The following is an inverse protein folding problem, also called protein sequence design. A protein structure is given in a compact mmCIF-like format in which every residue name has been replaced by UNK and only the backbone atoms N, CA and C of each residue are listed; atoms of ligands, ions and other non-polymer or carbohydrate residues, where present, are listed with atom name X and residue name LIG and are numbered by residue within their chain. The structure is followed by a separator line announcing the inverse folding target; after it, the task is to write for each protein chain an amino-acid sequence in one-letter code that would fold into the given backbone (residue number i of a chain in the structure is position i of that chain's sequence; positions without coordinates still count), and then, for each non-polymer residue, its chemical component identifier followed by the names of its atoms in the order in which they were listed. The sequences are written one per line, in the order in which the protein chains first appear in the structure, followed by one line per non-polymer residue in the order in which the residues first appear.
data_IF_476981498972
#
_entry.id   IF_476981498972
#
_cell.length_a   1.000
_cell.length_b   1.000
_cell.length_c   1.000
_cell.angle_alpha   90.00
_cell.angle_beta   90.00
_cell.angle_gamma   90.00
#
_symmetry.space_group_name_H-M   'P 1'
#
loop_
_entity.id
_entity.type
_entity.pdbx_description
1 polymer ?
#
# COMPACT_ATOMS: atom_id res chain seq x y z
N UNK A 1 19.45 -22.82 21.18
CA UNK A 1 18.53 -22.95 20.17
C UNK A 1 18.94 -24.33 19.16
N UNK A 2 18.75 -24.99 18.79
CA UNK A 2 19.43 -25.80 18.08
C UNK A 2 19.23 -24.87 16.82
N UNK A 3 20.32 -24.87 16.05
CA UNK A 3 20.31 -24.54 14.75
C UNK A 3 20.29 -25.55 13.97
N UNK A 4 18.85 -25.00 12.77
CA UNK A 4 18.79 -26.35 11.74
C UNK A 4 18.42 -25.55 10.43
N UNK A 5 18.72 -26.33 9.64
CA UNK A 5 19.49 -26.06 8.06
C UNK A 5 18.14 -24.98 7.28
N UNK A 6 16.66 -24.82 7.87
CA UNK A 6 15.43 -24.46 7.57
C UNK A 6 15.64 -23.01 8.03
N UNK A 7 15.94 -22.97 9.60
CA UNK A 7 16.42 -21.74 9.86
C UNK A 7 17.62 -20.69 9.04
N UNK A 8 18.79 -21.15 8.90
CA UNK A 8 20.04 -20.78 8.23
C UNK A 8 19.56 -20.17 6.58
N UNK A 9 18.89 -21.17 6.14
CA UNK A 9 17.81 -21.00 4.56
C UNK A 9 16.71 -20.03 4.35
N UNK A 10 15.88 -20.10 5.68
CA UNK A 10 15.38 -18.75 5.72
C UNK A 10 16.07 -17.42 6.10
N UNK A 11 16.88 -17.50 7.22
CA UNK A 11 17.97 -15.95 7.39
C UNK A 11 18.58 -15.75 5.95
N UNK A 12 18.87 -16.46 4.89
CA UNK A 12 19.90 -16.37 3.65
C UNK A 12 18.75 -15.64 2.86
N UNK A 13 17.70 -16.45 3.10
CA UNK A 13 16.36 -15.81 1.68
C UNK A 13 16.04 -14.71 1.81
N UNK A 14 15.62 -14.42 3.42
CA UNK A 14 15.40 -12.80 3.59
C UNK A 14 16.48 -12.24 3.79
N UNK A 15 17.59 -11.87 3.68
CA UNK A 15 18.57 -11.69 3.05
C UNK A 15 18.59 -11.41 1.53
N UNK A 16 18.86 -12.30 1.26
CA UNK A 16 18.40 -12.00 0.05
C UNK A 16 17.72 -11.49 -0.88
N UNK A 17 16.09 -11.70 -0.26
CA UNK A 17 15.25 -10.73 -0.73
C UNK A 17 15.34 -8.99 -0.66
N UNK A 18 15.84 -8.49 0.47
CA UNK A 18 16.49 -7.24 0.87
C UNK A 18 17.61 -6.84 0.07
N UNK A 19 18.69 -7.75 -0.59
CA UNK A 19 19.40 -7.41 -1.46
C UNK A 19 19.44 -6.80 -2.74
N UNK A 20 17.98 -7.80 -3.21
CA UNK A 20 17.50 -8.14 -4.45
C UNK A 20 16.99 -6.51 -4.38
N UNK A 21 15.58 -6.35 -3.60
CA UNK A 21 15.08 -5.05 -3.34
C UNK A 21 15.65 -4.04 -3.65
N UNK A 22 17.04 -3.20 -2.97
CA UNK A 22 17.95 -2.64 -3.03
C UNK A 22 18.24 -2.59 -4.34
N UNK A 23 18.93 -3.59 -4.63
CA UNK A 23 19.76 -3.73 -6.06
C UNK A 23 18.86 -3.40 -7.66
N UNK A 24 17.28 -3.81 -7.28
CA UNK A 24 16.40 -3.18 -7.93
C UNK A 24 16.05 -1.92 -8.53
N UNK A 25 15.84 -1.37 -6.86
CA UNK A 25 15.82 0.12 -7.17
C UNK A 25 17.17 1.06 -7.79
N UNK A 26 18.28 0.40 -7.42
CA UNK A 26 19.42 1.09 -8.09
C UNK A 26 19.67 0.73 -9.63
N UNK A 27 19.39 -0.14 -9.70
CA UNK A 27 19.16 -1.09 -11.10
C UNK A 27 18.36 0.27 -11.49
N UNK A 28 17.16 0.28 -11.06
CA UNK A 28 15.82 1.07 -12.55
C UNK A 28 15.99 2.19 -12.25
N UNK A 29 16.58 3.24 -11.21
CA UNK A 29 17.12 4.13 -10.94
C UNK A 29 15.53 4.67 -10.20
N UNK A 30 14.63 3.96 -9.80
CA UNK A 30 13.54 4.44 -9.33
C UNK A 30 12.69 3.37 -8.29
N UNK A 31 12.05 4.11 -7.26
CA UNK A 31 11.41 2.94 -6.39
C UNK A 31 9.82 2.65 -6.49
N UNK A 32 9.55 2.89 -8.12
CA UNK A 32 8.22 2.99 -8.60
C UNK A 32 7.82 1.23 -8.34
N UNK A 33 6.69 0.68 -7.99
CA UNK A 33 6.18 -0.53 -7.74
C UNK A 33 6.68 -1.00 -5.76
N UNK A 34 7.24 -0.30 -5.54
CA UNK A 34 7.10 -0.67 -3.86
C UNK A 34 6.86 0.35 -3.26
N UNK A 35 6.32 -0.26 -2.03
CA UNK A 35 5.08 1.07 -1.75
C UNK A 35 6.35 1.53 0.01
N UNK A 36 6.52 2.89 0.00
CA UNK A 36 7.13 3.19 1.04
C UNK A 36 6.56 2.98 2.83
N UNK A 37 5.41 3.56 2.42
CA UNK A 37 4.28 3.02 4.02
C UNK A 37 5.39 1.01 4.51
N UNK A 38 5.06 0.49 3.06
CA UNK A 38 5.70 -0.95 3.75
C UNK A 38 6.90 -0.95 4.54
N UNK A 39 7.64 -0.40 3.85
CA UNK A 39 9.54 -0.47 4.23
C UNK A 39 9.61 0.46 5.85
N UNK A 40 8.68 1.52 6.42
CA UNK A 40 8.26 2.21 7.35
C UNK A 40 8.03 1.22 8.25
N UNK A 41 6.79 0.79 7.83
CA UNK A 41 6.34 -0.16 8.96
C UNK A 41 7.24 -1.69 9.26
N UNK A 42 8.16 -1.84 8.00
CA UNK A 42 9.18 -2.98 8.32
C UNK A 42 10.14 -2.78 9.53
N UNK A 43 10.50 -1.46 9.24
CA UNK A 43 11.51 -0.79 10.06
C UNK A 43 10.92 -0.62 11.41
N UNK A 44 10.24 -0.17 11.59
CA UNK A 44 9.25 0.23 13.02
C UNK A 44 9.35 -1.58 13.36
N UNK A 45 8.84 -2.86 12.66
CA UNK A 45 9.29 -4.26 13.20
C UNK A 45 10.37 -4.13 13.41
N UNK A 46 11.95 -4.04 12.55
CA UNK A 46 12.91 -4.52 13.12
C UNK A 46 13.50 -4.08 14.14
N UNK A 47 13.35 -2.32 14.45
CA UNK A 47 13.45 -1.56 15.77
C UNK A 47 12.88 -2.07 16.89
N UNK A 48 11.81 -2.59 16.85
CA UNK A 48 11.04 -2.76 18.00
C UNK A 48 11.86 -4.48 18.13
N UNK A 49 11.88 -5.52 17.29
CA UNK A 49 12.29 -7.06 17.34
C UNK A 49 13.65 -6.97 18.33
N UNK A 50 14.43 -5.82 17.88
CA UNK A 50 15.99 -6.22 17.70
C UNK A 50 16.29 -4.81 19.06
N UNK A 51 15.64 -4.56 19.91
CA UNK A 51 15.53 -3.26 20.81
C UNK A 51 16.68 -4.24 22.03
N UNK A 52 16.43 -5.92 21.86
CA UNK A 52 17.35 -6.47 22.76
C UNK A 52 18.88 -6.36 22.15
N UNK A 53 18.89 -5.94 20.87
CA UNK A 53 20.56 -5.98 20.83
C UNK A 53 21.03 -4.65 22.01
N UNK A 54 20.51 -3.60 22.83
CA UNK A 54 20.88 -3.13 23.74
C UNK A 54 21.51 -3.36 24.89
N UNK A 55 20.62 -4.64 25.44
CA UNK A 55 21.17 -5.34 26.16
C UNK A 55 22.53 -6.06 26.19
N UNK A 56 23.40 -6.09 27.10
CA UNK A 56 24.95 -6.12 27.04
C UNK A 56 24.90 -8.23 27.41
N UNK A 57 23.64 -8.40 27.56
CA UNK A 57 23.55 -9.87 27.83
C UNK A 57 23.59 -10.71 26.81
N UNK A 58 22.61 -10.18 25.84
CA UNK A 58 21.95 -10.81 24.36
C UNK A 58 23.32 -11.12 23.43
N UNK A 59 24.14 -10.11 23.35
CA UNK A 59 25.24 -10.36 22.93
C UNK A 59 26.92 -11.07 23.31
N UNK A 60 26.66 -11.35 24.69
CA UNK A 60 27.91 -12.17 25.19
C UNK A 60 28.01 -13.42 24.89
N UNK A 61 29.34 -13.73 23.71
CA UNK A 61 29.60 -14.43 23.56
C UNK A 61 29.76 -15.46 24.52
N UNK A 62 30.00 -15.19 26.08
CA UNK A 62 30.22 -16.22 26.96
C UNK A 62 28.57 -17.11 27.11
N UNK A 63 27.79 -16.62 27.12
CA UNK A 63 26.12 -16.71 27.91
C UNK A 63 25.90 -17.85 26.47
N UNK A 64 25.46 -17.24 25.09
CA UNK A 64 25.21 -17.91 23.71
C UNK A 64 26.05 -18.56 22.62
N UNK A 65 27.16 -18.57 23.10
CA UNK A 65 28.56 -19.25 22.20
C UNK A 65 28.53 -18.26 20.79
N UNK A 66 29.20 -19.16 19.69
CA UNK A 66 29.77 -18.76 18.54
C UNK A 66 28.08 -17.96 17.41
N UNK A 67 26.85 -18.73 18.07
CA UNK A 67 26.11 -18.44 17.40
C UNK A 67 25.31 -16.92 17.78
N UNK A 68 25.81 -16.21 18.62
CA UNK A 68 25.60 -14.96 18.60
C UNK A 68 26.27 -13.74 17.31
N UNK A 69 27.49 -14.35 17.04
CA UNK A 69 27.66 -13.86 16.18
C UNK A 69 26.90 -13.65 14.71
N UNK A 70 26.60 -14.73 14.31
CA UNK A 70 25.62 -14.75 13.23
C UNK A 70 24.31 -13.81 13.25
N UNK A 71 23.78 -14.17 14.97
CA UNK A 71 22.57 -13.38 15.00
C UNK A 71 22.64 -12.03 15.21
N UNK A 72 23.46 -11.27 16.02
CA UNK A 72 24.09 -9.84 15.98
C UNK A 72 24.03 -9.43 14.40
N UNK A 73 25.28 -10.34 13.66
CA UNK A 73 25.45 -9.26 12.40
C UNK A 73 23.86 -9.59 11.49
N UNK A 74 22.92 -10.33 11.37
CA UNK A 74 21.81 -10.20 11.08
C UNK A 74 20.53 -9.72 10.95
N UNK A 75 20.94 -9.55 12.36
CA UNK A 75 19.78 -7.90 13.21
C UNK A 75 20.78 -6.56 12.89
N UNK A 76 21.97 -6.43 12.79
CA UNK A 76 22.41 -4.91 12.39
C UNK A 76 22.24 -5.10 10.86
N UNK A 77 22.46 -6.25 9.98
CA UNK A 77 22.43 -5.84 8.84
C UNK A 77 20.86 -5.91 8.80
N UNK A 78 19.90 -6.25 8.66
CA UNK A 78 18.13 -5.88 8.30
C UNK A 78 18.01 -4.02 8.69
N UNK A 79 18.24 -4.35 10.24
CA UNK A 79 18.04 -3.02 10.85
C UNK A 79 19.00 -1.62 9.29
N UNK A 80 20.23 -1.88 9.23
CA UNK A 80 20.89 -1.06 8.70
C UNK A 80 20.16 -0.80 7.32
N UNK A 81 19.95 -2.23 6.68
CA UNK A 81 19.63 -2.02 5.45
C UNK A 81 17.77 -1.59 5.05
N UNK A 82 17.41 -1.60 6.46
CA UNK A 82 15.36 -1.33 6.38
C UNK A 82 16.24 0.53 6.32
N UNK A 83 16.72 0.85 7.12
CA UNK A 83 17.05 2.30 7.21
C UNK A 83 17.85 2.64 5.81
N UNK A 84 18.20 2.45 5.25
CA UNK A 84 18.94 2.49 3.92
C UNK A 84 17.87 2.60 2.81
N UNK A 85 17.19 1.65 2.78
CA UNK A 85 15.84 1.20 1.90
C UNK A 85 15.17 2.49 1.96
N UNK A 86 14.68 2.82 3.28
CA UNK A 86 13.83 4.92 2.98
C UNK A 86 14.52 5.26 3.11
N UNK A 87 15.83 5.51 2.93
CA UNK A 87 16.77 6.55 2.60
C UNK A 87 16.99 6.59 1.06
N UNK A 88 17.33 5.66 0.78
CA UNK A 88 17.05 6.10 -0.79
C UNK A 88 15.78 6.28 -1.60
N UNK A 89 14.10 5.51 -0.85
CA UNK A 89 13.11 5.82 -1.62
C UNK A 89 12.45 7.43 -1.41
N UNK A 90 13.22 7.90 -0.06
CA UNK A 90 12.73 9.26 0.20
C UNK A 90 13.81 10.82 -0.33
N UNK A 91 14.95 10.25 -0.64
CA UNK A 91 15.98 11.39 -0.61
C UNK A 91 16.61 10.94 -2.83
N UNK A 92 17.08 9.86 -2.91
CA UNK A 92 17.66 9.53 -3.91
C UNK A 92 16.99 9.28 -4.79
N UNK A 93 16.13 8.55 -4.80
CA UNK A 93 14.50 7.93 -5.62
C UNK A 93 12.92 8.57 -5.34
N UNK A 94 12.37 9.63 -4.88
CA UNK A 94 11.82 9.73 -4.29
C UNK A 94 10.38 9.43 -5.36
N UNK A 95 9.38 8.89 -4.60
CA UNK A 95 8.38 8.53 -5.10
C UNK A 95 6.90 9.59 -4.95
N UNK A 96 6.45 9.60 -5.99
CA UNK A 96 4.88 10.42 -5.87
C UNK A 96 4.10 9.72 -4.05
N UNK A 97 3.57 10.76 -3.74
CA UNK A 97 2.90 10.58 -2.81
C UNK A 97 2.15 9.37 -3.03
N UNK A 98 2.22 8.31 -1.55
CA UNK A 98 1.42 7.36 -1.28
C UNK A 98 -0.03 8.18 -0.88
N UNK A 99 -1.07 7.15 -1.40
CA UNK A 99 -2.64 7.37 -1.42
C UNK A 99 -2.97 7.19 0.39
N UNK A 100 -3.70 8.55 0.72
CA UNK A 100 -4.27 8.75 2.24
C UNK A 100 -5.03 6.99 2.56
N UNK A 101 -5.58 6.39 1.44
CA UNK A 101 -5.65 5.06 2.10
C UNK A 101 -4.87 4.45 2.36
N UNK A 102 -3.78 4.14 2.07
CA UNK A 102 -2.68 3.53 2.60
C UNK A 102 -2.15 3.95 3.68
N UNK A 103 -1.95 4.89 3.99
CA UNK A 103 -1.53 5.78 5.56
C UNK A 103 -2.61 5.13 6.38
N UNK A 104 -4.12 5.40 5.89
CA UNK A 104 -4.85 5.10 6.99
C UNK A 104 -5.11 3.25 7.57
N UNK A 105 -4.50 2.82 6.53
CA UNK A 105 -4.65 1.05 6.57
C UNK A 105 -2.96 1.01 7.76
N UNK A 106 -1.94 1.91 7.15
CA UNK A 106 -0.75 1.54 8.03
C UNK A 106 -1.19 2.27 9.26
N UNK A 107 -1.36 3.02 10.03
CA UNK A 107 -1.87 3.57 10.74
C UNK A 107 -2.63 2.60 11.90
N UNK A 108 -3.62 2.23 11.40
CA UNK A 108 -4.77 1.26 11.61
C UNK A 108 -4.17 -0.25 11.94
N UNK A 109 -2.97 -0.40 11.04
CA UNK A 109 -2.02 -1.77 11.55
C UNK A 109 -1.21 -1.55 12.73
N UNK A 110 -0.97 -0.39 13.11
CA UNK A 110 0.11 -0.20 13.66
C UNK A 110 -0.68 -0.58 15.47
N UNK A 111 -1.80 0.38 15.34
CA UNK A 111 -3.22 0.50 16.42
C UNK A 111 -3.24 -0.71 16.95
N UNK A 112 -3.93 -1.59 15.73
CA UNK A 112 -4.39 -2.91 16.29
C UNK A 112 -3.17 -3.47 16.51
N UNK A 113 -2.15 -3.60 16.06
CA UNK A 113 -0.60 -4.57 16.80
C UNK A 113 -0.74 -3.86 18.30
N UNK A 114 -0.70 -2.38 18.84
CA UNK A 114 -0.59 -1.84 19.76
C UNK A 114 -1.44 -2.97 21.16
N UNK A 115 -2.96 -2.30 20.54
CA UNK A 115 -3.85 -3.32 21.49
C UNK A 115 -3.81 -4.93 21.15
N UNK A 116 -3.54 -5.67 20.47
CA UNK A 116 -3.51 -7.06 20.38
C UNK A 116 -2.40 -7.41 21.05
N UNK A 117 -1.01 -7.04 21.00
CA UNK A 117 0.23 -7.76 21.69
C UNK A 117 -0.27 -7.65 23.42
N UNK A 118 -0.38 -6.81 24.04
CA UNK A 118 -1.06 -7.11 25.61
C UNK A 118 -1.32 -8.49 25.52
N UNK A 119 -2.59 -8.43 24.90
CA UNK A 119 -3.62 -9.35 25.09
C UNK A 119 -3.14 -10.60 24.48
N UNK A 120 -2.55 -10.79 23.58
CA UNK A 120 -1.97 -11.96 23.05
C UNK A 120 -0.88 -12.66 23.83
N UNK A 121 -0.03 -11.73 24.38
CA UNK A 121 0.88 -12.10 26.02
C UNK A 121 0.02 -12.53 27.21
N UNK A 122 -0.91 -11.90 27.49
CA UNK A 122 -1.86 -12.57 28.13
C UNK A 122 -2.32 -14.29 28.48
N UNK A 123 -2.90 -14.07 26.91
CA UNK A 123 -3.80 -15.03 26.79
C UNK A 123 -3.24 -16.69 26.79
N UNK A 124 -1.47 -16.43 26.11
CA UNK A 124 -0.74 -17.58 25.81
C UNK A 124 -0.02 -17.40 26.92
N UNK A 125 0.62 -16.32 27.14
CA UNK A 125 1.93 -16.94 27.89
C UNK A 125 1.23 -17.02 29.92
N UNK A 126 -0.05 -16.73 30.26
CA UNK A 126 -0.30 -16.86 31.23
C UNK A 126 0.00 -15.67 32.34
N UNK A 127 1.39 -15.01 32.36
CA UNK A 127 1.88 -14.46 33.33
C UNK A 127 2.77 -13.34 32.55
N UNK A 128 2.66 -12.07 32.77
CA UNK A 128 3.97 -11.07 32.05
C UNK A 128 5.51 -11.22 33.06
N UNK A 129 6.13 -11.54 31.80
CA UNK A 129 7.98 -12.18 32.08
C UNK A 129 8.59 -10.43 32.81
N UNK A 130 9.24 -10.76 33.76
CA UNK A 130 10.39 -9.71 34.42
C UNK A 130 10.61 -8.84 33.15
N UNK A 131 10.91 -8.61 32.22
CA UNK A 131 11.26 -8.05 31.08
C UNK A 131 9.97 -7.59 30.21
N UNK A 132 8.94 -7.44 30.65
CA UNK A 132 7.72 -7.63 30.39
C UNK A 132 7.40 -6.15 29.12
N UNK A 133 8.28 -5.19 29.29
CA UNK A 133 8.09 -4.05 28.60
C UNK A 133 9.11 -4.65 26.65
N UNK A 134 10.60 -5.56 26.84
CA UNK A 134 10.52 -6.17 26.03
C UNK A 134 9.94 -7.51 25.07
N UNK A 135 9.09 -8.34 26.02
CA UNK A 135 8.38 -9.15 25.46
C UNK A 135 7.40 -8.47 24.96
N UNK A 136 6.51 -7.39 25.52
CA UNK A 136 5.69 -6.38 24.56
C UNK A 136 5.95 -5.90 23.72
N UNK A 137 7.27 -5.52 23.54
CA UNK A 137 7.65 -5.04 21.93
C UNK A 137 7.86 -6.10 20.95
N UNK A 138 8.56 -7.34 21.69
CA UNK A 138 8.58 -8.42 20.79
C UNK A 138 7.28 -9.17 20.18
N UNK A 139 6.40 -9.03 20.68
CA UNK A 139 4.77 -9.52 20.33
C UNK A 139 4.43 -8.35 19.46
N UNK A 140 5.04 -7.29 19.71
CA UNK A 140 3.96 -6.01 18.89
C UNK A 140 4.86 -6.34 17.46
N UNK A 141 6.24 -6.41 17.16
CA UNK A 141 6.71 -6.52 16.05
C UNK A 141 6.23 -7.78 15.20
N UNK A 142 5.98 -8.85 16.19
CA UNK A 142 5.41 -10.22 15.70
C UNK A 142 4.15 -10.45 14.82
N UNK A 143 3.35 -9.72 15.37
CA UNK A 143 1.73 -8.98 14.92
C UNK A 143 1.84 -7.63 13.88
N UNK A 144 2.60 -7.08 14.06
CA UNK A 144 2.44 -5.82 13.31
C UNK A 144 3.60 -6.42 11.54
N UNK A 145 4.24 -6.85 12.06
CA UNK A 145 4.92 -7.93 11.05
C UNK A 145 4.17 -9.09 9.68
N UNK A 146 3.18 -9.02 10.44
CA UNK A 146 1.88 -10.18 9.97
C UNK A 146 1.06 -8.93 9.19
N UNK A 147 0.71 -7.73 9.45
CA UNK A 147 0.43 -7.25 8.44
C UNK A 147 1.04 -6.28 7.28
N UNK A 148 2.03 -5.87 7.76
CA UNK A 148 3.24 -5.18 7.27
C UNK A 148 3.07 -4.75 5.56
N UNK A 149 2.39 -6.79 5.07
CA UNK A 149 2.64 -6.46 3.67
C UNK A 149 1.40 -5.29 3.29
N UNK A 150 -0.12 -5.45 3.99
CA UNK A 150 -1.27 -4.57 3.60
C UNK A 150 -0.50 -3.41 2.56
N UNK A 151 -0.34 -2.43 2.67
CA UNK A 151 -0.22 -0.97 2.10
C UNK A 151 0.71 -1.36 0.89
N UNK A 152 1.66 -2.72 0.19
CA UNK A 152 2.31 -2.89 -1.01
C UNK A 152 1.40 -3.53 -1.52
N UNK A 153 0.26 -4.39 -0.94
CA UNK A 153 -0.93 -5.21 -2.29
C UNK A 153 -1.73 -4.22 -2.54
N UNK A 154 -1.78 -2.81 -1.79
CA UNK A 154 -2.89 -2.29 -2.29
C UNK A 154 -2.28 -1.13 -3.67
N UNK A 155 -0.89 -1.09 -3.22
CA UNK A 155 -0.17 -0.53 -4.51
C UNK A 155 -0.09 -1.19 -5.63
N UNK A 156 0.51 -2.43 -5.28
CA UNK A 156 -0.06 -3.33 -6.14
C UNK A 156 -0.92 -3.25 -6.93
N UNK A 157 -2.60 -2.88 -6.35
CA UNK A 157 -3.73 -3.27 -7.31
C UNK A 157 -3.53 -2.12 -8.59
N UNK A 158 -2.89 -1.18 -8.07
CA UNK A 158 -2.71 0.42 -9.38
C UNK A 158 -1.48 -0.11 -9.81
N UNK A 159 -0.74 -0.70 -9.80
CA UNK A 159 0.20 -0.77 -11.06
C UNK A 159 0.18 -1.72 -12.17
N UNK A 160 0.18 -1.02 -13.06
CA UNK A 160 -0.01 -1.92 -14.77
C UNK A 160 0.76 -2.94 -14.86
N UNK A 161 1.99 -2.89 -14.48
CA UNK A 161 2.98 -3.68 -15.30
C UNK A 161 4.39 -4.23 -13.35
N UNK A 162 4.03 -5.20 -12.78
CA UNK A 162 5.35 -5.69 -11.93
C UNK A 162 6.03 -6.21 -12.99
N UNK A 163 7.54 -5.96 -12.74
CA UNK A 163 8.80 -6.08 -13.06
C UNK A 163 9.22 -7.22 -12.67
N UNK A 164 10.28 -8.49 -14.13
CA UNK A 164 11.16 -9.54 -13.65
C UNK A 164 11.38 -9.25 -12.42
N UNK A 165 12.10 -8.34 -12.11
CA UNK A 165 12.86 -8.32 -10.81
C UNK A 165 12.13 -8.26 -9.85
N UNK A 166 10.86 -7.28 -9.66
CA UNK A 166 9.93 -7.90 -8.66
C UNK A 166 9.65 -9.23 -8.14
N UNK A 167 9.75 -9.81 -9.34
CA UNK A 167 9.01 -11.47 -9.39
C UNK A 167 10.21 -12.27 -8.31
N UNK A 168 11.43 -11.88 -8.70
CA UNK A 168 12.56 -12.46 -7.94
C UNK A 168 12.52 -12.31 -6.29
N UNK A 169 11.98 -10.78 -6.35
CA UNK A 169 12.48 -10.34 -4.86
C UNK A 169 10.91 -10.95 -4.01
N UNK A 170 9.98 -11.14 -5.10
CA UNK A 170 8.94 -11.80 -4.17
C UNK A 170 9.25 -13.67 -3.95
N UNK A 171 9.29 -13.50 -4.70
CA UNK A 171 9.89 -14.97 -4.96
C UNK A 171 10.88 -16.17 -3.28
N UNK A 172 11.98 -14.76 -3.43
CA UNK A 172 12.82 -14.96 -2.15
C UNK A 172 12.37 -14.45 -0.70
N UNK A 173 11.35 -13.62 -0.79
CA UNK A 173 10.23 -13.38 -0.16
C UNK A 173 9.44 -14.61 0.79
N UNK A 174 8.48 -15.11 -0.47
CA UNK A 174 8.12 -16.41 -0.37
C UNK A 174 8.65 -17.48 0.28
N UNK A 175 10.13 -17.43 -0.07
CA UNK A 175 11.11 -18.43 0.51
C UNK A 175 11.29 -18.96 1.69
N UNK A 176 11.63 -17.17 2.25
CA UNK A 176 12.41 -17.24 3.35
C UNK A 176 10.81 -17.80 4.49
N UNK A 177 9.39 -17.73 4.16
CA UNK A 177 8.39 -17.86 4.76
C UNK A 177 8.17 -19.18 4.55
N UNK A 178 8.41 -20.02 3.90
CA UNK A 178 8.25 -21.37 3.67
C UNK A 178 9.13 -21.96 4.82
N UNK A 179 10.55 -21.52 4.47
CA UNK A 179 11.41 -22.07 5.32
C UNK A 179 11.21 -21.71 6.78
N UNK A 180 10.74 -20.90 7.27
CA UNK A 180 10.70 -20.34 8.43
C UNK A 180 9.69 -21.46 9.21
N UNK A 181 8.44 -21.69 8.60
CA UNK A 181 7.35 -22.22 8.70
C UNK A 181 8.32 -23.99 8.98
N UNK A 182 9.03 -24.60 8.06
CA UNK A 182 9.38 -25.90 7.96
C UNK A 182 10.28 -25.81 9.02
N UNK A 183 10.97 -24.61 9.66
CA UNK A 183 11.54 -24.53 10.93
C UNK A 183 11.06 -24.48 11.90
N UNK A 184 9.45 -23.87 12.37
CA UNK A 184 8.99 -24.31 12.77
C UNK A 184 8.20 -26.17 13.27
N UNK A 185 7.75 -26.63 11.77
CA UNK A 185 7.58 -28.04 12.32
C UNK A 185 8.29 -28.75 12.86
N UNK A 186 9.87 -28.50 12.13
CA UNK A 186 11.17 -29.13 13.01
C UNK A 186 11.13 -28.94 14.49
N UNK A 187 11.11 -28.03 14.89
CA UNK A 187 11.12 -27.81 16.46
C UNK A 187 10.15 -28.31 16.83
N UNK A 188 8.84 -28.04 16.58
CA UNK A 188 7.45 -28.83 17.42
C UNK A 188 7.41 -30.08 17.08
N UNK A 189 8.07 -30.60 16.17
CA UNK A 189 7.91 -32.34 16.38
C UNK A 189 8.89 -32.49 16.67
N UNK A 190 10.37 -32.19 16.36
CA UNK A 190 11.13 -32.40 16.48
C UNK A 190 11.87 -32.38 18.39
N UNK A 191 13.11 -33.00 18.08
CA UNK A 191 13.52 -33.40 19.95
C UNK A 191 13.27 -32.44 20.50
N UNK A 192 13.17 -31.13 20.41
CA UNK A 192 12.88 -29.39 20.83
C UNK A 192 11.62 -29.57 21.94
N UNK A 193 10.69 -30.52 21.51
CA UNK A 193 8.84 -29.80 21.32
C UNK A 193 8.52 -28.46 21.80
N UNK A 194 9.58 -27.42 21.17
CA UNK A 194 9.13 -26.25 21.30
C UNK A 194 7.87 -25.96 20.84
N UNK A 195 7.06 -25.17 21.20
CA UNK A 195 5.56 -24.04 20.41
C UNK A 195 5.73 -22.69 21.00
N UNK A 196 5.74 -21.81 20.25
CA UNK A 196 5.13 -20.77 20.53
C UNK A 196 4.35 -20.29 19.82
N UNK A 197 2.90 -20.22 20.38
CA UNK A 197 1.94 -20.08 20.20
C UNK A 197 1.81 -18.38 19.25
N UNK A 198 2.42 -17.11 19.88
CA UNK A 198 1.91 -15.90 18.98
C UNK A 198 2.90 -16.03 18.07
N UNK A 199 4.27 -16.43 17.60
CA UNK A 199 4.61 -16.38 16.51
C UNK A 199 4.19 -17.63 15.68
N UNK A 200 3.52 -18.84 15.95
CA UNK A 200 2.83 -19.54 14.96
C UNK A 200 1.20 -18.99 14.44
N UNK A 201 0.46 -18.28 15.59
CA UNK A 201 -0.44 -18.41 15.34
C UNK A 201 -0.36 -16.49 13.99
N UNK A 202 -0.04 -15.31 14.39
CA UNK A 202 0.44 -14.50 13.55
C UNK A 202 1.10 -14.32 12.70
N UNK A 203 2.03 -15.65 12.64
CA UNK A 203 2.80 -17.02 11.32
C UNK A 203 1.99 -17.20 10.55
N UNK A 204 0.69 -17.51 10.76
CA UNK A 204 -0.37 -18.02 10.08
C UNK A 204 -0.84 -17.55 9.52
N UNK A 205 -1.41 -16.12 10.15
CA UNK A 205 -1.88 -14.62 9.53
C UNK A 205 -1.24 -14.25 8.25
N UNK A 206 0.02 -14.29 8.58
CA UNK A 206 0.88 -13.40 7.41
C UNK A 206 1.43 -14.46 6.47
N UNK A 207 1.51 -15.69 6.41
CA UNK A 207 1.74 -16.74 5.67
C UNK A 207 0.30 -16.51 4.47
N UNK A 208 -1.24 -16.43 5.06
CA UNK A 208 -2.27 -16.34 4.58
C UNK A 208 -1.98 -14.72 3.83
N UNK A 209 -1.63 -13.72 4.24
CA UNK A 209 -1.32 -13.03 2.97
C UNK A 209 -0.19 -13.12 2.16
N UNK A 210 0.44 -13.55 2.26
CA UNK A 210 0.96 -14.04 1.24
C UNK A 210 1.16 -15.23 0.18
N UNK A 211 0.18 -15.75 0.54
CA UNK A 211 -0.35 -16.63 -0.65
C UNK A 211 -1.48 -16.16 -1.32
N UNK A 212 -1.85 -15.22 -0.61
CA UNK A 212 -3.05 -14.15 -1.47
C UNK A 212 -2.61 -13.25 -2.04
N UNK A 213 -1.32 -12.76 -1.61
CA UNK A 213 -0.38 -11.93 -2.55
C UNK A 213 -0.03 -12.89 -3.87
N UNK A 214 0.92 -13.72 -3.59
CA UNK A 214 1.34 -14.73 -4.77
C UNK A 214 0.67 -15.22 -5.75
N UNK A 215 -0.65 -15.11 -5.01
CA UNK A 215 -2.54 -16.26 -6.12
C UNK A 215 -2.44 -14.51 -7.12
N UNK A 216 -3.04 -13.62 -6.21
CA UNK A 216 -2.77 -12.15 -7.29
C UNK A 216 -1.79 -11.85 -8.32
N UNK A 217 -0.50 -12.02 -7.85
CA UNK A 217 0.34 -12.13 -8.37
C UNK A 217 0.44 -12.24 -9.66
N UNK A 218 0.40 -14.06 -9.47
CA UNK A 218 0.45 -15.27 -10.67
C UNK A 218 -0.46 -14.89 -11.53
N UNK A 219 -1.83 -14.85 -11.28
CA UNK A 219 -3.30 -14.62 -12.27
C UNK A 219 -2.94 -13.19 -13.02
N UNK A 220 -2.18 -12.31 -12.63
CA UNK A 220 -1.96 -11.34 -13.35
C UNK A 220 -0.60 -11.67 -14.48
N UNK A 221 0.39 -12.37 -14.05
CA UNK A 221 1.43 -12.94 -15.02
C UNK A 221 0.88 -13.30 -16.03
N UNK A 222 -0.31 -14.19 -16.16
CA UNK A 222 -1.18 -15.08 -17.05
C UNK A 222 -1.82 -14.19 -18.00
N UNK A 223 -2.27 -13.37 -17.26
CA UNK A 223 -3.50 -12.51 -18.40
C UNK A 223 -2.93 -11.55 -19.45
N UNK A 224 -1.21 -11.49 -19.03
CA UNK A 224 -0.53 -10.64 -20.14
C UNK A 224 0.05 -10.90 -20.90
N UNK A 225 0.51 -12.76 -20.48
CA UNK A 225 0.88 -13.38 -21.98
C UNK A 225 0.07 -14.05 -22.45
N UNK A 226 -1.33 -13.90 -22.39
CA UNK A 226 -2.69 -14.01 -22.69
C UNK A 226 -2.69 -13.32 -24.10
N UNK A 227 -3.29 -11.91 -23.73
CA UNK A 227 -3.77 -11.45 -24.07
C UNK A 227 -2.67 -9.64 -24.84
N UNK A 228 -1.98 -9.57 -24.66
CA UNK A 228 -1.08 -8.75 -25.38
C UNK A 228 -1.54 -7.22 -25.32
N UNK A 229 -2.84 -6.83 -24.69
CA UNK A 229 -3.25 -5.49 -24.73
C UNK A 229 -4.37 -5.04 -22.99
N UNK A 230 -4.31 -3.88 -22.52
CA UNK A 230 -4.40 -3.05 -21.93
C UNK A 230 -5.56 -4.45 -20.67
N UNK A 231 -4.96 -3.82 -19.21
CA UNK A 231 -5.67 -4.49 -18.62
C UNK A 231 -6.67 -3.68 -17.92
N UNK A 232 -7.96 -4.60 -17.41
CA UNK A 232 -8.85 -3.98 -16.81
C UNK A 232 -8.39 -3.79 -15.56
N UNK A 233 -9.53 -3.08 -14.71
CA UNK A 233 -9.18 -2.99 -13.04
C UNK A 233 -10.13 -4.09 -12.07
N UNK A 234 -10.56 -4.99 -13.48
CA UNK A 234 -11.82 -5.99 -12.29
C UNK A 234 -10.98 -7.41 -11.45
N UNK A 235 -9.68 -7.86 -12.61
CA UNK A 235 -8.90 -8.85 -11.48
C UNK A 235 -8.98 -9.11 -10.37
N UNK A 236 -8.84 -7.64 -9.63
CA UNK A 236 -8.60 -7.80 -7.74
C UNK A 236 -10.21 -8.11 -7.03
N UNK A 237 -10.84 -7.72 -8.43
CA UNK A 237 -12.25 -8.60 -6.95
C UNK A 237 -12.39 -10.22 -6.73
N UNK A 238 -11.04 -10.52 -7.27
CA UNK A 238 -10.62 -12.10 -7.06
C UNK A 238 -10.09 -12.36 -5.79
N UNK A 239 -9.61 -11.32 -4.85
CA UNK A 239 -8.47 -11.08 -3.80
C UNK A 239 -9.16 -11.84 -2.41
N UNK A 240 -9.56 -12.86 -2.25
CA UNK A 240 -10.86 -12.97 -1.20
C UNK A 240 -10.53 -12.35 0.57
N UNK A 241 -9.18 -12.50 0.94
CA UNK A 241 -8.61 -12.21 2.06
C UNK A 241 -8.40 -10.60 2.04
N UNK A 242 -7.91 -10.16 1.08
CA UNK A 242 -7.45 -8.43 1.24
C UNK A 242 -8.97 -7.62 0.71
N UNK A 243 -9.90 -8.57 -0.43
CA UNK A 243 -11.11 -7.70 -0.67
C UNK A 243 -11.62 -8.09 0.58
N UNK A 244 -11.92 -8.85 1.60
CA UNK A 244 -12.74 -8.60 2.71
C UNK A 244 -11.83 -7.97 4.17
N UNK A 245 -10.47 -8.28 3.87
CA UNK A 245 -10.08 -6.86 5.28
C UNK A 245 -9.84 -5.40 4.46
N UNK A 246 -9.88 -5.43 3.45
CA UNK A 246 -10.22 -3.86 2.95
C UNK A 246 -11.19 -3.16 3.09
N UNK A 247 -12.30 -3.99 2.49
CA UNK A 247 -14.01 -3.65 2.08
C UNK A 247 -14.16 -3.62 3.77
N UNK A 248 -14.54 -5.25 4.46
CA UNK A 248 -14.67 -4.97 5.59
C UNK A 248 -14.55 -3.51 6.50
N UNK A 249 -13.50 -2.93 6.33
CA UNK A 249 -13.05 -1.84 7.17
C UNK A 249 -13.34 -0.71 6.34
N UNK A 250 -13.83 -0.70 4.93
CA UNK A 250 -14.08 0.15 4.36
C UNK A 250 -15.65 0.50 4.64
N UNK A 251 -16.33 -0.43 4.83
CA UNK A 251 -18.14 -0.47 5.29
C UNK A 251 -17.74 0.44 7.01
N UNK A 252 -16.71 0.24 7.68
CA UNK A 252 -16.31 1.07 8.61
C UNK A 252 -16.18 2.29 8.64
N UNK A 253 -15.04 2.81 7.94
CA UNK A 253 -14.95 4.14 7.46
C UNK A 253 -16.07 4.72 7.11
N UNK A 254 -16.80 4.34 5.88
CA UNK A 254 -18.00 4.85 5.49
C UNK A 254 -19.28 5.32 6.39
N UNK A 255 -19.16 4.15 7.32
CA UNK A 255 -20.08 4.32 8.79
C UNK A 255 -19.49 5.21 9.48
N UNK A 256 -18.39 5.21 9.61
CA UNK A 256 -18.05 6.33 10.43
C UNK A 256 -18.28 8.06 9.89
N UNK A 257 -17.71 7.81 8.78
CA UNK A 257 -17.84 9.31 7.97
C UNK A 257 -19.64 9.54 7.83
N UNK A 258 -20.43 8.38 8.02
CA UNK A 258 -21.91 9.26 7.56
C UNK A 258 -22.40 9.25 8.76
N UNK A 259 -22.25 9.07 10.04
CA UNK A 259 -21.73 8.71 11.26
C UNK A 259 -21.09 10.62 12.09
N UNK A 260 -19.85 10.84 11.49
CA UNK A 260 -19.77 12.34 12.05
C UNK A 260 -20.36 13.26 11.21
N UNK A 261 -21.42 13.05 10.35
CA UNK A 261 -21.73 13.63 9.15
C UNK A 261 -22.93 13.61 9.63
N UNK A 262 -23.63 12.78 10.30
CA UNK A 262 -25.16 12.87 11.00
C UNK A 262 -25.01 13.43 12.49
N UNK A 263 -23.72 13.52 13.27
CA UNK A 263 -23.61 13.84 14.24
C UNK A 263 -23.53 15.76 13.88
N UNK A 264 -22.51 16.17 13.12
CA UNK A 264 -22.88 17.51 12.77
C UNK A 264 -24.18 17.66 12.35
N UNK A 265 -25.10 17.17 11.50
CA UNK A 265 -26.52 17.39 11.03
C UNK A 265 -27.30 17.09 11.82
N UNK A 266 -27.23 16.40 13.16
CA UNK A 266 -28.00 16.70 14.58
C UNK A 266 -27.56 17.68 15.48
N UNK A 267 -26.60 18.13 15.34
CA UNK A 267 -26.06 19.72 15.98
C UNK A 267 -26.20 20.57 15.58
N UNK A 268 -26.95 21.18 14.27
CA UNK A 268 -27.23 22.29 13.73
C UNK A 268 -28.99 21.65 13.63
N UNK A 269 -29.78 22.90 14.22
CA UNK A 269 -30.96 22.95 14.34
C UNK A 269 -31.30 23.58 13.07
N UNK A 270 -31.66 22.77 11.57
CA UNK A 270 -32.92 23.60 10.53
C UNK A 270 -33.08 22.98 10.09
N UNK A 271 -34.00 22.37 9.35
CA UNK A 271 -35.08 21.85 8.15
C UNK A 271 -34.17 20.47 7.35
N UNK A 272 -34.95 19.89 7.18
CA UNK A 272 -35.15 18.68 5.84
C UNK A 272 -35.42 19.55 5.35
N UNK A 273 -34.97 19.04 3.76
CA UNK A 273 -35.15 19.33 2.20
C UNK A 273 -35.09 18.08 1.70
N UNK A 274 -35.93 16.79 1.56
CA UNK A 274 -36.04 15.64 0.37
C UNK A 274 -36.05 16.04 -0.78
N UNK A 275 -35.01 15.76 -1.47
CA UNK A 275 -35.07 15.87 -3.26
C UNK A 275 -34.53 14.46 -3.45
N UNK A 276 -35.60 13.67 -3.29
CA UNK A 276 -35.34 12.48 -4.33
C UNK A 276 -35.39 12.46 -5.42
N UNK A 277 -34.05 12.13 -5.70
CA UNK A 277 -33.57 12.38 -7.52
C UNK A 277 -34.13 10.73 -7.73
N UNK A 278 -35.08 10.51 -8.30
CA UNK A 278 -35.83 9.36 -9.53
C UNK A 278 -34.71 9.26 -10.62
N UNK A 279 -34.08 8.19 -11.07
CA UNK A 279 -33.96 7.27 -12.05
C UNK A 279 -34.24 7.86 -13.21
N UNK A 280 -33.96 8.65 -14.58
CA UNK A 280 -34.64 9.44 -15.40
C UNK A 280 -35.71 10.36 -15.66
N UNK A 281 -34.95 11.53 -15.61
CA UNK A 281 -35.80 12.51 -16.21
C UNK A 281 -35.10 13.77 -17.46
N UNK A 282 -35.44 14.20 -18.44
CA UNK A 282 -35.19 14.46 -19.21
C UNK A 282 -35.22 16.17 -19.29
N UNK A 283 -34.49 16.68 -19.00
CA UNK A 283 -34.46 18.38 -18.65
C UNK A 283 -34.57 19.53 -20.01
N UNK A 284 -35.54 19.61 -20.49
CA UNK A 284 -35.78 20.45 -21.44
C UNK A 284 -36.67 21.39 -20.88
N UNK A 285 -36.39 22.42 -21.60
CA UNK A 285 -37.51 24.00 -20.72
C UNK A 285 -38.88 24.27 -20.66
N UNK A 286 -39.27 25.32 -20.01
CA UNK A 286 -39.68 26.28 -20.46
C UNK A 286 -40.02 27.41 -19.37
N UNK A 287 -39.39 28.64 -20.59
CA UNK A 287 -39.74 30.19 -20.24
C UNK A 287 -40.91 30.78 -19.95
N UNK A 288 -41.52 31.45 -19.22
CA UNK A 288 -42.65 32.29 -18.41
C UNK A 288 -42.30 33.11 -18.35
N UNK A 289 -43.37 34.57 -19.54
CA UNK A 289 -42.73 35.82 -19.43
C UNK A 289 -43.71 36.61 -18.76
N UNK A 290 -43.38 37.69 -18.76
CA UNK A 290 -44.37 38.73 -18.11
C UNK A 290 -45.47 39.03 -17.02
N UNK A 291 -44.56 40.21 -16.52
CA UNK A 291 -46.09 41.46 -16.10
C UNK A 291 -45.27 42.37 -15.35
N UNK A 292 -45.21 43.65 -15.75
CA UNK A 292 -45.42 44.57 -15.07
C UNK A 292 -45.35 45.87 -16.27
N UNK A 293 -46.00 46.44 -16.12
CA UNK A 293 -46.86 47.73 -17.00
C UNK A 293 -46.40 49.17 -16.30
N UNK A 294 -46.06 49.63 -17.15
CA UNK A 294 -46.26 51.58 -16.64
C UNK A 294 -44.93 52.25 -17.75
N UNK A 295 -44.36 53.44 -18.10
CA UNK A 295 -45.90 54.70 -17.96
C UNK A 295 -45.04 55.45 -19.07
N UNK A 296 -46.38 56.53 -19.82
CA UNK A 296 -46.31 57.34 -20.81
C UNK A 296 -45.27 57.61 -20.80
N UNK A 297 -45.15 58.54 -22.68
CA UNK A 297 -44.75 59.58 -23.03
C UNK A 297 -43.04 59.84 -23.19
N UNK A 298 -42.70 60.69 -24.43
CA UNK A 298 -43.69 60.93 -26.13
C UNK A 298 -42.65 61.68 -26.74
N UNK A 299 -43.05 62.16 -27.93
CA UNK A 299 -42.35 62.35 -28.64
C UNK A 299 -40.82 62.28 -29.64
N UNK A 300 -40.93 62.15 -30.79
CA UNK A 300 -39.91 62.43 -31.94
C UNK A 300 -38.59 62.83 -32.16
N UNK A 301 -38.19 62.36 -33.24
CA UNK A 301 -37.48 63.04 -34.39
C UNK A 301 -35.67 62.76 -34.38
N UNK A 302 -35.25 62.47 -35.46
CA UNK A 302 -34.21 61.88 -36.47
C UNK A 302 -32.88 61.47 -35.88
N UNK A 303 -31.95 61.35 -36.99
CA UNK A 303 -32.05 60.79 -38.40
C UNK A 303 -30.51 60.01 -38.57
N UNK A 304 -30.52 59.55 -39.60
CA UNK A 304 -29.74 58.59 -40.51
C UNK A 304 -28.42 57.92 -40.04
N UNK A 305 -28.05 57.15 -41.01
CA UNK A 305 -27.05 56.54 -41.49
C UNK A 305 -26.66 55.03 -41.49
N UNK A 306 -26.53 54.00 -42.26
CA UNK A 306 -26.72 53.63 -43.64
C UNK A 306 -25.67 52.40 -43.83
N UNK A 307 -25.79 51.39 -43.95
CA UNK A 307 -25.43 50.30 -44.91
C UNK A 307 -23.87 50.30 -44.20
N UNK A 308 -23.22 48.75 -44.09
CA UNK A 308 -24.19 47.61 -45.35
C UNK A 308 -23.19 46.75 -45.35
N UNK A 309 -23.09 45.29 -45.11
CA UNK A 309 -22.99 44.32 -46.16
C UNK A 309 -21.20 43.99 -46.73
N UNK A 310 -20.75 43.08 -46.05
CA UNK A 310 -20.80 40.98 -46.62
C UNK A 310 -20.31 41.52 -48.27
N UNK A 311 -19.40 40.46 -48.64
CA UNK A 311 -19.28 39.00 -48.46
C UNK A 311 -17.78 38.52 -48.79
N UNK A 312 -17.41 37.84 -48.64
CA UNK A 312 -16.68 36.52 -49.15
C UNK A 312 -16.14 36.46 -50.89
N UNK A 313 -15.03 36.03 -50.55
CA UNK A 313 -14.41 34.75 -50.91
C UNK A 313 -13.81 34.11 -52.91
N UNK A 314 -12.79 33.65 -53.03
CA UNK A 314 -12.26 32.43 -53.77
C UNK A 314 -11.01 32.77 -54.46
N UNK A 315 -10.52 31.76 -54.64
CA UNK A 315 -9.62 31.37 -55.62
C UNK A 315 -8.18 31.87 -55.71
N UNK A 316 -7.35 31.07 -55.25
CA UNK A 316 -6.84 29.66 -56.03
C UNK A 316 -6.19 29.63 -57.19
N UNK A 317 -4.44 29.60 -57.71
CA UNK A 317 -3.74 28.58 -58.40
C UNK A 317 -2.46 29.00 -58.23
N UNK A 318 -1.61 27.71 -58.46
CA UNK A 318 -0.24 27.67 -58.92
C UNK A 318 1.48 28.49 -58.15
N UNK A 319 2.43 27.40 -58.05
CA UNK A 319 3.29 27.23 -58.82
C UNK A 319 4.54 28.05 -58.11
N UNK A 320 5.36 27.53 -57.43
CA UNK A 320 6.73 26.22 -57.93
C UNK A 320 7.39 26.32 -56.90
N UNK A 321 8.33 24.85 -57.39
CA UNK A 321 9.93 24.43 -56.19
C UNK A 321 10.66 24.91 -57.62
N UNK A 322 11.86 24.84 -56.87
CA UNK A 322 12.82 23.56 -57.03
C UNK A 322 13.51 23.39 -55.76
N UNK A 323 14.43 22.25 -55.92
CA UNK A 323 15.22 21.56 -54.71
C UNK A 323 16.83 22.89 -54.77
N UNK A 324 17.65 22.16 -53.65
CA UNK A 324 18.85 21.29 -52.94
C UNK A 324 19.37 21.42 -51.79
N UNK A 325 19.84 20.51 -51.46
CA UNK A 325 20.99 20.35 -50.40
C UNK A 325 21.31 20.31 -49.31
N UNK A 326 21.37 19.26 -48.78
CA UNK A 326 22.61 18.99 -47.88
C UNK A 326 23.85 19.54 -47.09
N UNK A 327 24.01 19.06 -45.95
CA UNK A 327 25.23 19.30 -45.03
C UNK A 327 25.39 19.77 -44.12
N UNK A 328 25.91 19.78 -42.58
CA UNK A 328 26.38 20.17 -41.17
C UNK A 328 26.14 19.04 -40.41
#
# INVERSE_FOLDING_TARGET
MAWNVFRVLADLSHLGSICLLIWAIHKNKSAEGVSLLTQLLYAVVFVTRYLDLLNPDTWSVRTYGKAVIWNVSFKLFFLASAFYTIFIMMKVFPRTRERERAWKLGIYSVLVSVVLSPLAILIFEKKFPSHWFLELLWAFSIILESVCVLPQLLLLRQTTVPTVIDSYYLAALGSYRAFYILNWLVRGFGREHYWDPIAFVFGIVQTAFYIDFAWVYYSRQRVKLRNGGVVDSEDFSKSWLVNRVVNFRANRASTDEEQHLRDEEEGGEGRVNTNRWGARGISIAADDTLENQGRHGGHDEDEDGIEGVLADDYLDDRQHAPRTRTTG
#
